data_IF_161052186070
#
_entry.id   IF_161052186070
#
_cell.length_a   1.000
_cell.length_b   1.000
_cell.length_c   1.000
_cell.angle_alpha   90.00
_cell.angle_beta   90.00
_cell.angle_gamma   90.00
#
_symmetry.space_group_name_H-M   'P 1'
#
loop_
_entity.id
_entity.type
_entity.pdbx_description
1 polymer ?
#
# COMPACT_ATOMS: atom_id res chain seq x y z
N UNK A 1 11.68 6.60 11.94
CA UNK A 1 11.44 5.70 10.46
C UNK A 1 11.12 6.36 10.02
N UNK A 2 10.87 6.42 8.46
CA UNK A 2 10.22 7.76 7.85
C UNK A 2 8.69 7.47 7.49
N UNK A 3 7.79 8.26 7.63
CA UNK A 3 6.53 8.42 7.26
C UNK A 3 6.29 8.77 5.82
N UNK A 4 5.32 8.16 5.52
CA UNK A 4 4.85 8.45 3.83
C UNK A 4 3.22 8.69 3.57
N UNK A 5 2.85 9.07 2.92
CA UNK A 5 1.76 9.21 2.45
C UNK A 5 1.20 9.08 0.44
N UNK A 6 0.16 9.06 0.05
CA UNK A 6 0.54 8.47 -1.61
C UNK A 6 -1.07 8.61 -1.52
N UNK A 7 -1.42 9.75 -2.23
CA UNK A 7 -2.80 9.58 -3.15
C UNK A 7 -2.77 8.54 -4.26
N UNK A 8 -4.36 7.51 -3.84
CA UNK A 8 -4.66 6.99 -4.85
C UNK A 8 -5.58 7.48 -5.84
N UNK A 9 -5.85 6.62 -6.85
CA UNK A 9 -6.41 6.74 -8.10
C UNK A 9 -6.45 5.43 -8.79
N UNK A 10 -8.58 5.80 -9.28
CA UNK A 10 -9.12 4.89 -9.54
C UNK A 10 -9.34 3.61 -8.32
N UNK A 11 -9.21 3.92 -7.62
CA UNK A 11 -9.49 2.54 -6.39
C UNK A 11 -11.08 3.39 -5.76
N UNK A 12 -11.36 2.58 -4.50
CA UNK A 12 -12.49 3.20 -3.40
C UNK A 12 -11.65 3.89 -2.36
N UNK A 13 -10.51 3.63 -1.96
CA UNK A 13 -9.84 4.49 -0.98
C UNK A 13 -9.02 5.51 -1.81
N UNK A 14 -9.21 6.87 -1.22
CA UNK A 14 -8.29 8.05 -1.51
C UNK A 14 -7.01 8.23 -0.62
N UNK A 15 -6.23 7.49 -0.17
CA UNK A 15 -4.97 7.70 0.02
C UNK A 15 -4.30 6.43 0.92
N UNK A 16 -3.15 6.36 1.27
CA UNK A 16 -2.73 4.92 1.77
C UNK A 16 -1.15 5.91 2.43
N UNK A 17 -1.44 5.58 3.92
CA UNK A 17 -0.50 5.70 4.90
C UNK A 17 0.24 5.03 5.43
N UNK A 18 1.84 5.00 5.31
CA UNK A 18 2.53 4.10 6.03
C UNK A 18 3.69 4.50 6.36
N UNK A 19 4.83 4.02 7.25
CA UNK A 19 5.73 4.36 7.59
C UNK A 19 6.93 2.60 7.31
N UNK A 20 8.16 3.52 6.92
CA UNK A 20 9.49 2.39 6.59
C UNK A 20 10.39 2.43 7.68
N UNK A 21 10.89 1.40 8.29
CA UNK A 21 11.93 1.56 8.95
C UNK A 21 13.62 1.38 8.43
N UNK A 22 14.45 1.63 9.46
CA UNK A 22 15.30 1.35 8.74
C UNK A 22 15.70 0.30 7.84
N UNK A 23 15.21 -1.11 7.81
CA UNK A 23 15.33 -2.26 7.00
C UNK A 23 14.38 -2.43 5.98
N UNK A 24 13.38 -0.84 5.46
CA UNK A 24 12.49 -1.07 4.40
C UNK A 24 11.27 -1.91 5.09
N UNK A 25 10.71 -2.23 5.82
CA UNK A 25 9.66 -2.98 6.71
C UNK A 25 8.55 -2.03 6.94
N UNK A 26 8.04 -2.22 6.46
CA UNK A 26 6.22 -1.48 6.56
C UNK A 26 5.43 -1.40 7.87
N UNK A 27 5.39 -0.14 8.55
CA UNK A 27 4.72 -0.15 9.66
C UNK A 27 3.45 0.69 9.43
N UNK A 28 2.18 0.66 10.34
CA UNK A 28 1.04 1.51 10.58
C UNK A 28 0.35 1.70 8.97
N UNK A 29 -0.10 0.76 7.87
CA UNK A 29 -0.30 0.51 7.02
C UNK A 29 -1.06 1.45 7.26
N UNK A 30 -2.32 2.24 6.77
CA UNK A 30 -3.59 2.68 6.79
C UNK A 30 -4.07 3.20 5.32
N UNK A 31 -5.22 2.47 5.19
CA UNK A 31 -5.82 2.96 3.90
C UNK A 31 -6.86 4.24 4.14
N UNK A 32 -6.91 5.38 3.70
CA UNK A 32 -8.01 6.42 4.08
C UNK A 32 -9.33 6.18 3.05
N UNK A 33 -10.36 6.36 3.68
CA UNK A 33 -11.79 5.78 2.70
C UNK A 33 -11.97 3.91 1.92
N UNK A 34 -12.81 3.93 1.27
CA UNK A 34 -12.57 2.49 0.82
C UNK A 34 -13.97 1.39 1.93
N UNK A 35 -12.65 -0.09 1.05
CA UNK A 35 -13.35 -1.08 1.75
C UNK A 35 -12.80 -1.41 3.86
N UNK A 36 -13.43 -0.70 4.34
CA UNK A 36 -12.46 -1.09 5.87
C UNK A 36 -12.20 -2.05 6.31
N UNK A 37 -13.02 -3.07 6.08
CA UNK A 37 -12.83 -4.25 6.49
C UNK A 37 -11.32 -5.14 5.61
N UNK A 38 -12.07 -4.87 4.74
CA UNK A 38 -10.15 -5.66 3.44
C UNK A 38 -9.27 -4.57 3.99
N UNK A 39 -8.98 -3.51 3.61
CA UNK A 39 -8.39 -2.26 4.03
C UNK A 39 -7.36 -2.49 4.95
N UNK A 40 -8.22 -2.79 6.13
CA UNK A 40 -7.78 -3.10 7.28
C UNK A 40 -6.99 -4.37 7.32
N UNK A 41 -7.41 -5.28 6.87
CA UNK A 41 -6.69 -7.19 6.83
C UNK A 41 -5.53 -6.61 6.43
N UNK A 42 -4.97 -6.32 5.26
CA UNK A 42 -4.12 -5.79 4.60
C UNK A 42 -2.93 -5.27 5.10
N UNK A 43 -3.27 -4.01 5.76
CA UNK A 43 -2.62 -2.99 6.84
C UNK A 43 -1.69 -4.03 7.76
N UNK A 44 -3.09 -5.15 8.23
CA UNK A 44 -2.28 -6.28 9.63
C UNK A 44 -1.26 -7.00 9.50
N UNK A 45 -1.73 -7.45 7.57
CA UNK A 45 -1.03 -8.63 6.76
C UNK A 45 0.57 -7.78 6.33
N UNK A 46 0.63 -6.88 6.31
CA UNK A 46 1.83 -5.92 5.78
C UNK A 46 2.78 -5.73 7.23
N UNK A 47 2.15 -5.87 8.13
CA UNK A 47 2.72 -4.97 8.95
C UNK A 47 4.09 -5.84 9.33
N UNK A 48 5.15 -5.27 9.23
CA UNK A 48 6.38 -5.88 9.55
C UNK A 48 7.55 -6.77 8.28
N UNK A 49 6.44 -5.96 6.98
CA UNK A 49 6.97 -6.60 6.14
C UNK A 49 7.54 -5.97 5.05
N UNK A 50 8.86 -6.97 4.12
CA UNK A 50 10.00 -6.22 3.64
C UNK A 50 8.92 -5.31 2.32
N UNK A 51 8.77 -3.75 2.40
CA UNK A 51 8.89 -2.95 1.25
C UNK A 51 8.22 -3.89 -0.30
N UNK A 52 9.57 -4.05 -0.50
CA UNK A 52 9.68 -4.66 -2.06
C UNK A 52 9.37 -5.96 -2.31
N UNK A 53 9.35 -6.74 -0.91
CA UNK A 53 8.44 -7.91 -1.64
C UNK A 53 7.37 -7.57 -1.49
N UNK A 54 6.81 -6.85 -0.68
CA UNK A 54 5.10 -6.53 -1.11
C UNK A 54 4.62 -5.81 -2.11
N UNK A 55 5.61 -5.22 -2.67
CA UNK A 55 5.57 -4.22 -3.71
C UNK A 55 5.12 -5.42 -4.80
N UNK A 56 6.16 -6.30 -5.00
CA UNK A 56 6.30 -7.12 -6.11
C UNK A 56 5.13 -7.90 -6.36
N UNK A 57 4.87 -8.32 -4.91
CA UNK A 57 3.52 -9.40 -4.90
C UNK A 57 2.35 -8.68 -5.74
N UNK A 58 2.20 -7.77 -5.21
CA UNK A 58 0.64 -6.78 -5.43
C UNK A 58 1.09 -5.88 -6.55
N UNK A 59 2.10 -5.79 -7.34
CA UNK A 59 1.83 -5.26 -8.73
C UNK A 59 0.75 -6.12 -9.63
N UNK A 60 0.23 -5.30 -10.50
CA UNK A 60 -0.99 -5.54 -11.11
C UNK A 60 -2.02 -5.86 -10.81
N UNK A 61 -2.36 -5.97 -9.97
CA UNK A 61 -3.47 -6.72 -9.06
C UNK A 61 -4.15 -5.79 -9.55
N UNK A 62 -5.35 -6.45 -10.02
CA UNK A 62 -6.51 -5.20 -10.79
C UNK A 62 -7.90 -5.87 -9.94
N UNK A 63 -8.94 -4.69 -10.16
CA UNK A 63 -10.01 -5.19 -9.52
C UNK A 63 -11.13 -4.83 -10.56
N UNK A 64 -11.44 -6.45 -10.90
CA UNK A 64 -12.67 -6.22 -12.09
C UNK A 64 -12.02 -5.80 -13.40
N UNK A 65 -13.24 -4.70 -13.94
CA UNK A 65 -12.70 -4.04 -15.27
C UNK A 65 -12.10 -2.58 -14.95
N UNK A 66 -11.51 -2.66 -13.91
CA UNK A 66 -10.23 -1.47 -13.41
C UNK A 66 -9.17 -1.81 -13.74
N UNK A 67 -8.06 -0.66 -14.33
CA UNK A 67 -6.86 -0.55 -14.25
C UNK A 67 -6.24 -1.29 -13.07
N UNK A 68 -6.33 -1.02 -11.74
CA UNK A 68 -5.90 -0.99 -10.85
C UNK A 68 -6.77 -1.45 -9.46
N UNK A 69 -6.16 -1.53 -8.67
CA UNK A 69 -6.58 -2.07 -6.77
C UNK A 69 -5.83 -1.07 -6.07
N UNK A 70 -6.84 -1.35 -4.67
CA UNK A 70 -6.13 -0.81 -3.47
C UNK A 70 -4.25 -1.73 -3.29
N UNK A 71 -4.47 -3.16 -3.70
CA UNK A 71 -3.31 -3.44 -4.08
C UNK A 71 -2.39 -3.35 -4.97
N UNK A 72 -2.87 -3.00 -5.56
CA UNK A 72 -1.95 -2.61 -6.96
C UNK A 72 -1.22 -1.07 -6.73
N UNK A 73 -2.24 0.08 -6.14
CA UNK A 73 -1.91 1.39 -5.62
C UNK A 73 -1.16 0.89 -4.28
N UNK A 74 -1.03 0.25 -3.18
CA UNK A 74 -0.31 0.18 -2.23
C UNK A 74 0.99 -0.75 -2.97
N UNK A 75 1.52 -0.87 -3.80
CA UNK A 75 2.45 -1.57 -4.99
C UNK A 75 3.29 -0.22 -5.21
N UNK A 76 2.39 0.64 -6.20
CA UNK A 76 2.90 1.49 -6.70
C UNK A 76 3.86 2.61 -5.08
N UNK A 77 2.42 3.13 -4.27
CA UNK A 77 2.89 3.37 -3.15
C UNK A 77 4.18 3.36 -2.32
N UNK A 78 4.56 2.15 -2.39
CA UNK A 78 5.66 1.49 -1.95
C UNK A 78 7.03 1.72 -2.62
N UNK A 79 7.03 1.30 -4.12
CA UNK A 79 8.35 1.74 -5.09
C UNK A 79 8.46 2.73 -4.99
N UNK A 80 7.16 3.88 -4.75
CA UNK A 80 7.78 5.34 -5.05
C UNK A 80 8.26 5.47 -3.42
N UNK A 81 7.96 5.16 -2.66
CA UNK A 81 8.65 5.53 -1.61
C UNK A 81 10.43 4.80 -1.58
N UNK A 82 10.59 3.95 -2.06
CA UNK A 82 11.67 2.67 -1.70
C UNK A 82 12.85 3.76 -2.91
N UNK A 83 12.03 4.42 -3.92
CA UNK A 83 13.14 5.09 -4.60
C UNK A 83 13.57 6.62 -4.29
N UNK A 84 12.62 7.04 -3.13
CA UNK A 84 13.56 8.21 -2.90
C UNK A 84 12.73 9.00 -1.50
#
# INVERSE_FOLDING_TARGET
MKEYSYKTKGTCSREILFSLDDENRIHDLKFIGGCNGNLKGIGLLCEGKDAKEIADLLEGNTCGFKDTSCPDQLSKALNKALKG
#
